data_IF_330977545657
#
_entry.id   IF_330977545657
#
_cell.length_a   1.000
_cell.length_b   1.000
_cell.length_c   1.000
_cell.angle_alpha   90.00
_cell.angle_beta   90.00
_cell.angle_gamma   90.00
#
_symmetry.space_group_name_H-M   'P 1'
#
loop_
_entity.id
_entity.type
_entity.pdbx_description
1 polymer ?
#
# COMPACT_ATOMS: atom_id res chain seq x y z
N UNK A 1 -1.76 -0.59 -14.30
CA UNK A 1 0.05 -0.43 -14.32
C UNK A 1 0.63 -1.31 -13.08
N UNK A 2 1.81 -1.99 -12.81
CA UNK A 2 2.20 -3.10 -12.32
C UNK A 2 2.64 -2.09 -11.49
N UNK A 3 2.62 -2.64 -9.56
CA UNK A 3 3.66 -2.13 -9.06
C UNK A 3 3.96 -3.40 -8.19
N UNK A 4 5.11 -3.21 -6.98
CA UNK A 4 5.26 -4.38 -6.29
C UNK A 4 4.90 -4.54 -5.34
N UNK A 5 4.37 -5.02 -4.50
CA UNK A 5 4.01 -5.09 -2.81
C UNK A 5 4.95 -6.27 -2.05
N UNK A 6 5.67 -5.66 -0.90
CA UNK A 6 6.41 -6.92 -0.50
C UNK A 6 6.61 -8.05 -1.66
N UNK A 7 7.31 -7.68 -2.57
CA UNK A 7 8.16 -8.29 -3.29
C UNK A 7 7.51 -8.89 -4.56
N UNK A 8 6.43 -8.56 -4.61
CA UNK A 8 5.07 -9.33 -5.55
C UNK A 8 4.51 -8.77 -6.54
N UNK A 9 4.59 -9.03 -7.70
CA UNK A 9 4.03 -7.76 -8.60
C UNK A 9 2.70 -7.82 -8.50
N UNK A 10 1.90 -6.58 -8.56
CA UNK A 10 0.58 -6.84 -8.70
C UNK A 10 0.03 -5.29 -9.51
N UNK A 11 -0.78 -5.75 -9.96
CA UNK A 11 -1.61 -4.79 -11.07
C UNK A 11 -2.96 -4.60 -10.80
N UNK A 12 -3.00 -2.95 -10.96
CA UNK A 12 -3.50 -2.09 -10.48
C UNK A 12 -4.11 -1.14 -11.41
N UNK A 13 -5.48 -0.21 -11.52
CA UNK A 13 -5.72 0.76 -12.19
C UNK A 13 -5.00 1.59 -12.19
N UNK A 14 -5.04 2.19 -13.34
CA UNK A 14 -3.88 3.16 -13.28
C UNK A 14 -4.58 4.66 -12.58
N UNK A 15 -3.74 5.43 -11.74
CA UNK A 15 -4.50 6.68 -10.68
C UNK A 15 -4.78 5.90 -9.61
N UNK A 16 -4.16 4.43 -9.55
CA UNK A 16 -4.81 4.31 -8.33
C UNK A 16 -3.80 4.80 -6.86
N UNK A 17 -4.18 4.79 -5.95
CA UNK A 17 -4.17 5.45 -5.04
C UNK A 17 -3.33 4.26 -3.19
N UNK A 18 -2.79 5.17 -2.44
CA UNK A 18 -2.52 3.78 -1.52
C UNK A 18 -4.22 3.17 -0.83
N UNK A 19 -4.82 4.16 -0.63
CA UNK A 19 -5.91 3.20 0.27
C UNK A 19 -6.82 2.39 -1.51
N UNK A 20 -6.65 2.56 -2.26
CA UNK A 20 -7.30 1.70 -3.32
C UNK A 20 -6.63 0.10 -3.18
N UNK A 21 -5.22 0.30 -2.47
CA UNK A 21 -4.91 -0.75 -2.53
C UNK A 21 -4.62 -1.38 -1.36
N UNK A 22 -4.85 -0.21 -0.44
CA UNK A 22 -5.42 -1.21 0.60
C UNK A 22 -6.81 -1.92 0.84
N UNK A 23 -7.40 -1.42 0.29
CA UNK A 23 -8.80 -2.15 -0.14
C UNK A 23 -8.97 -3.07 -0.47
N UNK A 24 -7.90 -3.49 -1.82
CA UNK A 24 -7.87 -4.41 -2.87
C UNK A 24 -7.04 -5.74 -1.77
N UNK A 25 -5.96 -5.36 -1.19
CA UNK A 25 -5.46 -6.35 0.07
C UNK A 25 -6.47 -6.20 0.93
N UNK A 26 -7.42 -5.88 1.13
CA UNK A 26 -8.57 -6.21 2.42
C UNK A 26 -7.98 -6.01 3.73
N UNK A 27 -6.54 -5.36 3.71
CA UNK A 27 -6.36 -4.93 4.96
C UNK A 27 -7.13 -4.13 6.18
N UNK A 28 -6.79 -4.16 7.55
CA UNK A 28 -7.44 -3.38 8.31
C UNK A 28 -7.15 -1.98 8.33
N UNK A 29 -7.99 -1.04 8.47
CA UNK A 29 -7.79 0.41 8.64
C UNK A 29 -6.52 0.60 9.93
N UNK A 30 -6.29 -0.29 10.67
CA UNK A 30 -5.46 -0.24 11.93
C UNK A 30 -4.25 -1.19 12.03
N UNK A 31 -3.42 -0.73 12.56
CA UNK A 31 -2.41 -1.85 12.78
C UNK A 31 -1.35 -2.09 11.31
N UNK A 32 -1.66 -1.41 10.72
CA UNK A 32 -1.24 -1.36 9.01
C UNK A 32 0.18 0.03 8.74
N UNK A 33 1.08 -0.37 8.24
CA UNK A 33 1.84 0.96 8.17
C UNK A 33 2.45 0.38 6.79
N UNK A 34 2.25 1.51 5.88
CA UNK A 34 2.56 1.04 4.56
C UNK A 34 3.70 2.15 3.59
N UNK A 35 4.86 2.01 3.15
CA UNK A 35 5.84 2.70 2.92
C UNK A 35 5.88 2.75 1.03
N UNK A 36 5.89 3.76 0.23
CA UNK A 36 6.19 3.58 -0.85
C UNK A 36 7.41 4.11 -1.37
N UNK A 37 8.00 3.50 -1.89
CA UNK A 37 9.55 3.77 -2.50
C UNK A 37 10.25 3.93 -1.24
N UNK A 38 10.14 3.72 -0.11
CA UNK A 38 10.70 3.89 1.29
C UNK A 38 10.42 4.72 2.04
N UNK A 39 9.42 5.24 1.93
CA UNK A 39 8.74 6.77 2.49
C UNK A 39 7.23 6.12 2.87
N UNK A 40 7.73 6.35 4.88
CA UNK A 40 5.96 6.11 5.13
C UNK A 40 4.82 6.86 4.90
N UNK A 41 3.65 6.62 4.19
CA UNK A 41 2.69 6.76 4.52
C UNK A 41 1.63 6.85 4.78
N UNK A 42 1.22 7.73 5.97
CA UNK A 42 0.45 8.12 7.40
C UNK A 42 -1.31 7.69 6.99
N UNK A 43 -2.51 6.80 7.35
CA UNK A 43 -2.93 6.56 6.88
C UNK A 43 -4.19 7.53 6.41
N UNK A 44 -3.55 8.92 7.01
CA UNK A 44 -4.59 10.00 6.88
C UNK A 44 -4.67 10.51 5.22
N UNK A 45 -2.72 9.87 4.94
CA UNK A 45 -2.73 10.50 3.29
C UNK A 45 -3.06 9.00 2.78
N UNK A 46 -3.29 8.18 2.90
CA UNK A 46 -3.88 7.22 2.01
C UNK A 46 -4.84 7.42 0.65
N UNK A 47 -5.99 8.57 0.75
CA UNK A 47 -6.91 8.60 0.22
C UNK A 47 -6.52 9.66 -1.21
N UNK A 48 -5.25 10.31 -0.96
CA UNK A 48 -4.40 11.35 -0.99
C UNK A 48 -2.67 11.26 -2.19
N UNK A 49 -2.75 9.89 -2.37
CA UNK A 49 -1.47 9.54 -1.98
C UNK A 49 -1.62 8.27 -3.55
N UNK A 50 -1.29 9.10 -4.74
CA UNK A 50 -1.38 8.58 -6.10
C UNK A 50 0.05 7.11 -5.62
N UNK A 51 -0.39 6.05 -6.18
CA UNK A 51 0.71 5.20 -6.73
C UNK A 51 1.19 5.59 -8.37
N UNK A 52 2.73 4.96 -8.60
CA UNK A 52 3.15 5.40 -9.91
C UNK A 52 3.09 3.68 -10.63
N UNK A 53 3.40 3.44 -11.57
CA UNK A 53 4.10 2.38 -12.64
C UNK A 53 5.47 2.26 -11.89
N UNK A 54 5.51 0.96 -11.47
CA UNK A 54 6.77 1.06 -10.94
C UNK A 54 6.80 0.85 -9.60
N UNK A 55 6.13 1.36 -8.57
CA UNK A 55 6.42 2.04 -7.00
C UNK A 55 6.60 0.79 -6.08
N UNK A 56 7.53 0.88 -5.15
CA UNK A 56 7.86 -0.09 -4.68
C UNK A 56 6.85 0.27 -3.98
N UNK A 57 6.30 -0.66 -2.98
CA UNK A 57 5.34 -0.95 -1.56
C UNK A 57 5.93 -1.77 -0.91
N UNK A 58 6.26 -1.23 0.67
CA UNK A 58 6.02 -2.22 1.70
C UNK A 58 4.56 -2.19 2.56
N UNK A 59 4.26 -2.87 3.07
CA UNK A 59 2.94 -3.44 3.65
C UNK A 59 3.69 -4.26 4.92
N UNK A 60 3.37 -3.45 6.30
CA UNK A 60 3.64 -4.03 7.96
C UNK A 60 2.47 -3.74 8.64
N UNK A 61 2.30 -5.14 8.67
CA UNK A 61 0.49 -5.29 9.76
C UNK A 61 1.11 -5.82 11.17
N UNK A 62 0.30 -5.09 12.08
CA UNK A 62 0.98 -5.40 13.21
C UNK A 62 0.37 -6.65 13.70
N UNK A 63 1.60 -7.35 13.96
CA UNK A 63 1.20 -8.73 14.49
C UNK A 63 0.43 -9.39 15.47
N UNK A 64 -0.30 -10.02 15.57
CA UNK A 64 -1.11 -9.83 17.23
C UNK A 64 -1.12 -11.38 17.61
N UNK A 65 0.23 -11.56 17.32
CA UNK A 65 0.91 -13.06 17.64
C UNK A 65 0.41 -12.66 18.93
N UNK A 66 -0.22 -11.99 19.33
CA UNK A 66 -0.57 -12.57 20.03
C UNK A 66 -0.66 -13.65 20.07
#
# INVERSE_FOLDING_TARGET
>A
MIVTVNGEDRTLADGATVRALVTELDLPDEGVAIAVDGMVVPGSSWDDTLLGAGAEVDVLTAVQGG
#
